data_IF_134840294530
#
_entry.id   IF_134840294530
#
_cell.length_a   1.000
_cell.length_b   1.000
_cell.length_c   1.000
_cell.angle_alpha   90.00
_cell.angle_beta   90.00
_cell.angle_gamma   90.00
#
_symmetry.space_group_name_H-M   'P 1'
#
loop_
_entity.id
_entity.type
_entity.pdbx_description
1 polymer ?
#
# COMPACT_ATOMS: atom_id res chain seq x y z
N UNK A 1 -13.07 -18.92 18.54
CA UNK A 1 -11.45 -18.75 17.95
C UNK A 1 -11.32 -17.34 18.91
N UNK A 2 -10.43 -17.74 19.36
CA UNK A 2 -9.71 -16.46 20.68
C UNK A 2 -9.53 -15.55 19.06
N UNK A 3 -9.82 -14.10 19.37
CA UNK A 3 -10.30 -13.58 18.28
C UNK A 3 -8.54 -12.81 18.68
N UNK A 4 -7.10 -13.04 17.97
CA UNK A 4 -6.00 -12.33 18.40
C UNK A 4 -5.87 -11.34 17.54
N UNK A 5 -5.90 -9.95 18.01
CA UNK A 5 -5.47 -8.84 17.50
C UNK A 5 -4.23 -9.09 16.27
N UNK A 6 -4.83 -9.02 14.64
CA UNK A 6 -3.84 -8.59 13.94
C UNK A 6 -2.41 -7.69 14.07
N UNK A 7 -1.41 -8.27 14.06
CA UNK A 7 0.02 -7.54 14.58
C UNK A 7 -0.34 -6.43 14.10
N UNK A 8 -0.31 -5.29 14.26
CA UNK A 8 -0.46 -3.94 13.47
C UNK A 8 0.99 -3.65 13.06
N UNK A 9 1.94 -4.03 13.78
CA UNK A 9 3.27 -4.10 13.54
C UNK A 9 4.00 -4.96 11.58
N UNK A 10 3.03 -6.23 11.47
CA UNK A 10 3.25 -6.34 10.32
C UNK A 10 2.36 -5.63 9.01
N UNK A 11 1.41 -4.82 9.38
CA UNK A 11 0.98 -3.91 8.25
C UNK A 11 1.53 -2.53 8.17
N UNK A 12 2.14 -1.83 9.03
CA UNK A 12 3.03 -1.19 9.46
C UNK A 12 4.53 -1.38 8.07
N UNK A 13 5.06 -2.45 8.66
CA UNK A 13 6.37 -2.79 7.83
C UNK A 13 5.65 -3.01 6.02
N UNK A 14 4.58 -3.98 5.80
CA UNK A 14 4.06 -3.77 4.64
C UNK A 14 4.52 -2.61 3.93
N UNK A 15 3.53 -1.43 4.72
CA UNK A 15 3.75 0.02 4.19
C UNK A 15 4.88 0.97 3.86
N UNK A 16 5.90 0.18 4.71
CA UNK A 16 7.14 0.99 5.26
C UNK A 16 7.68 0.34 3.49
N UNK A 17 7.71 -0.85 3.28
CA UNK A 17 8.47 -1.08 1.77
C UNK A 17 7.51 -1.12 0.38
N UNK A 18 6.26 -0.93 0.76
CA UNK A 18 5.37 -0.66 -0.25
C UNK A 18 5.67 1.20 -0.67
N UNK A 19 5.67 1.79 0.19
CA UNK A 19 6.46 3.05 -0.06
C UNK A 19 7.61 3.25 -0.47
N UNK A 20 8.52 2.43 -0.62
CA UNK A 20 9.91 2.53 -1.25
C UNK A 20 10.18 1.95 -2.34
N UNK A 21 8.68 0.82 -2.42
CA UNK A 21 8.60 0.04 -4.05
C UNK A 21 8.17 0.98 -4.88
N UNK A 22 7.59 1.91 -4.04
CA UNK A 22 6.69 2.35 -4.80
C UNK A 22 7.81 4.06 -5.78
N UNK A 23 7.98 5.31 -4.31
CA UNK A 23 9.10 5.67 -5.03
C UNK A 23 10.19 5.30 -5.96
N UNK A 24 10.86 3.59 -5.68
CA UNK A 24 11.93 3.11 -6.91
C UNK A 24 11.33 3.10 -8.14
N UNK A 25 9.83 2.83 -8.13
CA UNK A 25 9.52 3.20 -9.61
C UNK A 25 9.16 4.35 -10.10
N UNK A 26 8.77 5.48 -9.40
CA UNK A 26 8.20 6.96 -9.43
C UNK A 26 10.07 7.04 -10.56
N UNK A 27 11.20 6.88 -9.53
CA UNK A 27 12.68 7.41 -9.79
C UNK A 27 13.08 6.17 -10.94
N UNK A 28 12.25 5.17 -11.37
CA UNK A 28 12.54 4.88 -12.43
C UNK A 28 12.18 5.68 -13.59
N UNK A 29 11.04 5.79 -13.51
CA UNK A 29 10.21 6.80 -14.96
C UNK A 29 11.12 8.02 -15.27
N UNK A 30 11.39 8.72 -13.77
CA UNK A 30 12.11 9.49 -14.11
C UNK A 30 13.95 9.72 -14.86
N UNK A 31 14.35 8.58 -14.84
CA UNK A 31 15.19 8.14 -15.12
C UNK A 31 14.83 7.51 -16.81
N UNK A 32 14.17 7.00 -16.97
CA UNK A 32 13.88 6.81 -18.27
C UNK A 32 13.74 7.39 -19.62
N UNK A 33 12.75 8.77 -18.76
CA UNK A 33 12.35 10.13 -19.57
C UNK A 33 13.24 10.71 -19.72
N UNK A 34 14.43 10.62 -19.09
CA UNK A 34 15.51 11.82 -19.08
C UNK A 34 16.35 11.41 -20.04
N UNK A 35 16.65 10.05 -20.25
CA UNK A 35 16.71 9.28 -21.57
C UNK A 35 16.49 9.19 -22.64
N UNK A 36 15.33 9.83 -23.11
CA UNK A 36 15.08 10.19 -23.98
C UNK A 36 15.14 11.42 -24.94
N UNK A 37 15.36 12.55 -24.05
CA UNK A 37 15.71 13.65 -24.86
C UNK A 37 16.93 13.97 -25.70
N UNK A 38 18.11 13.14 -24.70
CA UNK A 38 19.36 12.82 -25.63
C UNK A 38 19.12 11.36 -26.46
N UNK A 39 18.57 10.85 -26.71
CA UNK A 39 18.47 9.66 -27.98
C UNK A 39 17.40 10.28 -28.98
N UNK A 40 16.83 11.39 -28.74
CA UNK A 40 15.91 12.04 -29.70
C UNK A 40 16.80 13.08 -30.20
N UNK A 41 17.76 13.13 -29.91
CA UNK A 41 18.74 14.58 -30.02
C UNK A 41 19.72 13.52 -31.24
N UNK A 42 19.86 12.88 -30.68
CA UNK A 42 21.03 11.95 -31.30
C UNK A 42 20.42 11.45 -32.90
N UNK A 43 19.02 11.13 -32.75
CA UNK A 43 17.94 10.69 -33.34
C UNK A 43 18.12 11.44 -35.07
N UNK A 44 17.67 13.00 -34.54
CA UNK A 44 17.68 14.15 -35.39
C UNK A 44 19.33 14.58 -36.22
N UNK A 45 20.20 13.99 -35.33
CA UNK A 45 22.03 14.06 -36.00
C UNK A 45 22.23 12.78 -37.04
N UNK A 46 21.26 11.83 -37.32
CA UNK A 46 22.04 10.61 -37.55
C UNK A 46 21.03 10.84 -39.32
N UNK A 47 21.42 9.75 -39.89
CA UNK A 47 21.22 9.68 -41.22
C UNK A 47 19.67 9.30 -41.40
N UNK A 48 19.01 9.99 -42.68
CA UNK A 48 17.49 10.00 -41.80
C UNK A 48 16.90 8.40 -42.11
N UNK A 49 17.85 7.36 -42.74
CA UNK A 49 17.39 5.63 -42.61
C UNK A 49 17.52 5.55 -40.85
N UNK A 50 18.74 6.22 -39.89
CA UNK A 50 18.89 6.10 -38.93
C UNK A 50 17.98 6.60 -37.80
N UNK A 51 17.79 7.99 -38.25
CA UNK A 51 16.85 9.01 -37.34
C UNK A 51 15.45 8.30 -37.34
N UNK A 52 14.83 7.92 -38.46
CA UNK A 52 13.55 7.01 -38.50
C UNK A 52 13.51 5.96 -37.57
N UNK A 53 14.07 4.97 -37.89
CA UNK A 53 14.22 3.42 -36.86
C UNK A 53 14.82 4.55 -35.18
N UNK A 54 15.14 5.24 -35.09
CA UNK A 54 15.59 5.76 -33.78
C UNK A 54 14.41 6.69 -33.17
N UNK A 55 14.13 7.25 -33.81
CA UNK A 55 12.70 8.11 -33.27
C UNK A 55 11.79 6.95 -33.12
N UNK A 56 11.22 5.84 -33.92
CA UNK A 56 10.71 4.73 -33.81
C UNK A 56 10.48 3.84 -32.10
N UNK A 57 11.93 3.63 -32.14
CA UNK A 57 12.59 3.28 -30.87
C UNK A 57 12.35 4.32 -29.57
N UNK A 58 12.49 5.58 -29.73
CA UNK A 58 11.86 5.99 -28.87
C UNK A 58 10.75 6.86 -28.92
N UNK A 59 9.92 6.21 -29.56
CA UNK A 59 8.38 6.35 -29.10
C UNK A 59 8.53 5.16 -28.30
N UNK A 60 8.92 4.26 -28.91
CA UNK A 60 8.65 2.67 -28.25
C UNK A 60 8.88 2.72 -26.73
N UNK A 61 9.75 3.16 -26.64
CA UNK A 61 10.70 3.62 -24.94
C UNK A 61 10.03 4.14 -24.08
N UNK A 62 9.65 5.34 -25.17
CA UNK A 62 8.05 6.29 -24.03
C UNK A 62 7.26 5.58 -23.97
N UNK A 63 6.13 4.78 -24.97
CA UNK A 63 5.34 4.28 -24.61
C UNK A 63 5.45 3.25 -23.16
N UNK A 64 6.66 2.24 -23.57
CA UNK A 64 6.68 1.28 -22.27
C UNK A 64 6.79 2.22 -20.64
N UNK A 65 7.32 3.11 -21.06
CA UNK A 65 8.26 4.45 -19.66
C UNK A 65 6.34 4.89 -18.82
N UNK A 66 4.97 5.28 -20.61
CA UNK A 66 4.20 5.42 -19.62
C UNK A 66 3.61 4.36 -19.18
N UNK A 67 3.08 2.46 -19.73
CA UNK A 67 2.57 2.05 -18.55
C UNK A 67 3.27 1.34 -17.23
N UNK A 68 4.97 2.05 -17.17
CA UNK A 68 5.24 1.84 -16.06
C UNK A 68 4.57 2.78 -15.00
N UNK A 69 4.49 4.23 -15.73
CA UNK A 69 4.23 4.70 -14.96
C UNK A 69 2.70 4.39 -13.71
N UNK A 70 1.86 4.26 -15.17
CA UNK A 70 0.53 3.31 -14.45
C UNK A 70 0.29 2.46 -14.09
N UNK A 71 1.46 1.60 -13.46
CA UNK A 71 1.75 0.39 -12.28
C UNK A 71 1.74 1.68 -11.55
N UNK A 72 2.73 2.27 -11.66
CA UNK A 72 3.23 2.79 -10.59
C UNK A 72 2.24 3.64 -9.44
N UNK A 73 1.38 4.39 -10.32
CA UNK A 73 -0.47 4.42 -9.88
C UNK A 73 -0.71 3.91 -9.28
N UNK A 74 -0.95 2.60 -9.90
CA UNK A 74 -1.61 1.17 -8.68
C UNK A 74 -1.13 1.00 -8.20
N UNK A 75 -0.03 0.98 -7.48
CA UNK A 75 1.03 0.45 -6.67
C UNK A 75 0.50 1.87 -5.46
N UNK A 76 0.68 3.13 -5.71
CA UNK A 76 0.45 4.07 -5.18
C UNK A 76 -0.86 3.97 -4.27
N UNK A 77 -2.31 3.27 -5.16
CA UNK A 77 -3.67 3.86 -4.50
C UNK A 77 -4.14 2.02 -3.67
N UNK A 78 -2.90 1.32 -3.96
CA UNK A 78 -3.05 -0.12 -2.81
C UNK A 78 -2.30 0.45 -2.03
N UNK A 79 -1.24 1.27 -1.82
CA UNK A 79 -0.85 1.62 -0.64
C UNK A 79 -1.56 3.01 0.54
N UNK A 80 -2.30 3.43 -0.71
CA UNK A 80 -3.16 4.31 -0.13
C UNK A 80 -4.45 3.93 0.76
N UNK A 81 -4.61 2.91 0.05
CA UNK A 81 -5.88 1.51 1.15
C UNK A 81 -5.11 0.90 2.29
N UNK A 82 -3.66 0.39 1.94
CA UNK A 82 -3.40 -0.17 2.62
C UNK A 82 -3.07 0.94 4.09
N UNK A 83 -2.88 2.41 4.12
CA UNK A 83 -2.46 3.40 5.26
C UNK A 83 -4.01 3.89 5.55
N UNK A 84 -5.14 3.21 5.10
CA UNK A 84 -6.75 3.41 5.57
C UNK A 84 -6.75 2.50 6.53
N UNK A 85 -6.11 1.22 5.74
CA UNK A 85 -6.90 -0.27 6.86
C UNK A 85 -5.65 0.23 7.91
N UNK A 86 -4.09 0.82 8.41
CA UNK A 86 -3.79 1.00 8.98
C UNK A 86 -4.16 1.67 10.48
N UNK A 87 -4.93 3.23 9.87
CA UNK A 87 -5.80 3.66 10.47
C UNK A 87 -6.93 3.18 11.94
N UNK A 88 -7.91 2.01 10.71
CA UNK A 88 -8.56 1.35 11.37
C UNK A 88 -8.53 0.51 12.70
N UNK A 89 -7.29 -0.43 12.38
CA UNK A 89 -6.68 -0.85 13.06
C UNK A 89 -6.11 -0.12 14.17
N UNK A 90 -5.45 1.00 13.96
CA UNK A 90 -5.09 1.90 15.49
C UNK A 90 -6.11 2.35 16.22
N UNK A 91 -7.41 2.94 15.10
CA UNK A 91 -8.53 3.00 16.28
C UNK A 91 -9.10 1.85 17.15
N UNK A 92 -9.01 0.16 16.38
CA UNK A 92 -9.82 -0.56 17.24
C UNK A 92 -8.81 -1.05 18.05
N UNK A 93 -7.33 -0.06 18.04
CA UNK A 93 -6.83 -1.21 19.30
C UNK A 93 -6.46 0.09 20.22
N UNK A 94 -7.13 0.82 19.94
CA UNK A 94 -7.12 2.38 21.04
C UNK A 94 -9.16 1.94 21.79
N UNK A 95 -9.91 1.46 21.36
CA UNK A 95 -11.00 1.24 21.55
C UNK A 95 -11.03 0.01 22.85
N UNK A 96 -10.10 -0.66 22.45
CA UNK A 96 -9.76 -1.85 22.89
C UNK A 96 -8.70 -1.84 24.46
N UNK A 97 -7.84 -0.71 24.35
CA UNK A 97 -7.92 -0.47 25.77
C UNK A 97 -8.50 0.44 26.33
N UNK A 98 -9.72 1.12 25.83
CA UNK A 98 -10.58 1.72 26.60
C UNK A 98 -11.68 0.99 27.41
N UNK A 99 -11.61 -0.10 26.73
CA UNK A 99 -12.44 -1.16 27.14
C UNK A 99 -12.16 -1.67 28.50
N UNK A 100 -10.45 -1.91 27.95
CA UNK A 100 -9.82 -2.91 29.39
C UNK A 100 -9.75 -1.92 30.25
N UNK A 101 -9.84 -0.36 30.19
CA UNK A 101 -9.81 0.43 31.19
C UNK A 101 -10.83 0.70 31.92
N UNK A 102 -12.01 0.50 31.25
CA UNK A 102 -14.02 0.55 31.16
C UNK A 102 -13.90 -1.08 32.43
N UNK A 103 -13.46 -1.83 32.13
CA UNK A 103 -13.49 -3.17 32.74
C UNK A 103 -12.92 -2.97 34.03
N UNK A 104 -11.86 -2.53 34.24
CA UNK A 104 -11.41 -2.56 35.29
C UNK A 104 -11.63 -1.67 36.17
N UNK A 105 -12.35 -0.45 36.01
CA UNK A 105 -13.22 0.67 37.03
C UNK A 105 -14.33 0.04 37.34
N UNK A 106 -14.97 -1.01 36.32
CA UNK A 106 -16.26 -1.72 36.42
C UNK A 106 -15.61 -2.97 37.78
N UNK A 107 -14.46 -3.67 37.92
CA UNK A 107 -14.20 -4.63 38.38
C UNK A 107 -14.19 -3.31 40.22
N UNK A 108 -13.55 -2.35 39.60
CA UNK A 108 -12.75 -2.00 41.20
C UNK A 108 -14.54 -1.20 42.09
N UNK A 109 -15.18 -1.18 40.67
CA UNK A 109 -17.06 -0.22 41.39
C UNK A 109 -17.42 -1.59 42.35
N UNK A 110 -17.47 -2.74 41.55
CA UNK A 110 -18.43 -4.03 42.18
C UNK A 110 -17.55 -4.49 43.59
N UNK A 111 -16.32 -4.49 43.71
CA UNK A 111 -15.49 -4.37 44.26
C UNK A 111 -15.14 -3.67 46.42
N UNK A 112 -16.58 -2.59 45.82
CA UNK A 112 -16.12 -1.71 47.21
C UNK A 112 -17.60 -2.72 47.64
N UNK A 113 -17.23 -3.38 49.09
CA UNK A 113 -18.24 -3.59 49.90
C UNK A 113 -18.90 -2.64 50.57
N UNK A 114 -20.00 -2.83 50.68
CA UNK A 114 -20.87 -2.12 52.18
C UNK A 114 -19.96 -1.84 53.34
N UNK A 115 -19.19 -1.00 53.41
CA UNK A 115 -18.88 -0.91 54.78
C UNK A 115 -19.55 -1.83 56.52
N UNK A 116 -19.39 -2.48 56.64
CA UNK A 116 -20.08 -3.45 57.22
C UNK A 116 -20.20 -2.59 58.91
N UNK A 117 -21.12 -1.86 58.93
CA UNK A 117 -21.92 -1.29 60.34
C UNK A 117 -22.12 -2.12 61.47
N UNK A 118 -21.06 -2.76 61.45
CA UNK A 118 -21.40 -2.76 63.41
C UNK A 118 -20.52 -2.30 64.29
N UNK A 119 -20.30 -1.61 64.85
CA UNK A 119 -20.59 -1.12 66.24
C UNK A 119 -21.35 0.18 66.61
N UNK A 120 -22.18 0.14 67.82
CA UNK A 120 -22.80 1.07 68.51
C UNK A 120 -23.22 2.39 68.45
N UNK A 121 -24.90 2.42 68.65
CA UNK A 121 -25.52 3.55 69.19
C UNK A 121 -25.06 4.78 69.36
N UNK A 122 -25.77 5.75 68.76
CA UNK A 122 -26.27 7.17 69.18
C UNK A 122 -27.24 7.54 68.63
N UNK A 123 -28.03 8.35 68.84
CA UNK A 123 -29.16 9.23 67.87
C UNK A 123 -28.90 10.01 67.34
N UNK A 124 -29.34 10.19 66.23
CA UNK A 124 -29.30 11.55 65.55
C UNK A 124 -29.27 11.81 64.35
N UNK A 125 -30.15 12.12 63.31
CA UNK A 125 -30.51 13.04 62.20
C UNK A 125 -29.74 12.06 60.94
N UNK A 126 -30.91 11.87 60.24
CA UNK A 126 -30.78 11.52 58.53
C UNK A 126 -29.13 11.93 57.89
N UNK A 127 -28.98 10.45 57.14
CA UNK A 127 -28.24 9.94 56.27
C UNK A 127 -28.60 8.99 55.31
N UNK A 128 -29.21 8.76 54.56
CA UNK A 128 -29.98 7.79 53.81
C UNK A 128 -28.94 8.20 52.37
N UNK A 129 -28.51 8.86 51.91
CA UNK A 129 -27.41 9.43 50.54
C UNK A 129 -26.27 8.77 49.86
N UNK A 130 -25.73 7.70 51.31
CA UNK A 130 -24.57 6.86 50.57
C UNK A 130 -24.87 5.64 50.07
N UNK A 131 -25.55 4.47 49.89
CA UNK A 131 -26.24 3.43 49.51
C UNK A 131 -26.71 3.78 48.21
N UNK A 132 -27.75 4.67 47.76
CA UNK A 132 -27.81 4.75 46.21
C UNK A 132 -26.88 5.25 45.80
N UNK A 133 -25.76 6.11 45.59
CA UNK A 133 -24.21 6.51 45.04
C UNK A 133 -24.15 5.44 44.36
N UNK A 134 -24.11 4.53 44.97
CA UNK A 134 -22.65 3.49 45.01
C UNK A 134 -23.66 2.44 43.80
N UNK A 135 -24.78 2.13 43.75
CA UNK A 135 -25.68 1.59 42.47
C UNK A 135 -25.58 2.52 41.58
N UNK A 136 -25.78 3.77 41.59
CA UNK A 136 -26.14 4.61 40.36
C UNK A 136 -24.16 4.86 39.76
N UNK A 137 -23.35 4.59 40.70
CA UNK A 137 -21.99 4.82 39.88
C UNK A 137 -21.59 3.09 38.97
N UNK A 138 -22.29 2.22 40.01
CA UNK A 138 -22.09 1.29 38.91
C UNK A 138 -22.87 0.63 38.02
N UNK A 139 -23.95 1.30 37.74
CA UNK A 139 -25.47 1.41 36.84
C UNK A 139 -24.78 2.53 35.51
N UNK A 140 -23.93 3.36 35.50
CA UNK A 140 -23.18 4.36 34.88
C UNK A 140 -22.16 3.59 34.58
N UNK A 141 -21.06 2.99 35.15
CA UNK A 141 -20.19 2.13 34.64
C UNK A 141 -20.19 1.12 33.51
N UNK A 142 -21.24 0.24 34.03
CA UNK A 142 -22.29 -1.15 33.30
C UNK A 142 -22.80 -0.04 31.99
N UNK A 143 -23.28 0.90 31.79
CA UNK A 143 -23.50 1.59 30.52
C UNK A 143 -22.88 2.18 29.87
N UNK A 144 -21.65 2.94 29.96
CA UNK A 144 -20.26 3.15 29.36
C UNK A 144 -19.78 1.97 28.61
N UNK A 145 -19.56 0.86 29.49
CA UNK A 145 -18.69 -0.13 29.29
C UNK A 145 -19.80 -0.64 27.82
N UNK A 146 -21.43 -1.15 28.34
CA UNK A 146 -22.18 -1.56 27.11
C UNK A 146 -21.53 -0.31 25.75
N UNK A 147 -21.72 0.86 25.67
CA UNK A 147 -21.49 1.81 24.90
C UNK A 147 -20.14 1.37 24.18
N UNK A 148 -19.30 1.33 24.69
CA UNK A 148 -18.08 1.05 24.29
C UNK A 148 -17.81 -0.34 23.52
N UNK A 149 -18.56 -1.46 24.16
CA UNK A 149 -18.58 -2.47 23.39
C UNK A 149 -19.25 -2.77 22.04
N UNK A 150 -20.16 -2.26 22.04
CA UNK A 150 -21.29 -1.96 20.96
C UNK A 150 -20.70 -1.22 19.60
N UNK A 151 -19.48 0.00 20.81
CA UNK A 151 -18.82 0.81 19.36
C UNK A 151 -17.35 -0.28 19.04
N UNK A 152 -16.83 -0.55 19.95
CA UNK A 152 -15.66 -1.95 19.02
C UNK A 152 -16.44 -2.87 18.11
N UNK A 153 -17.36 -3.15 18.18
CA UNK A 153 -18.04 -4.49 17.47
C UNK A 153 -19.03 -3.41 16.26
N UNK A 154 -19.04 -2.36 15.86
CA UNK A 154 -19.10 -1.70 14.81
C UNK A 154 -18.04 -1.45 13.78
N UNK A 155 -16.46 -1.12 14.72
CA UNK A 155 -15.59 -1.10 14.26
C UNK A 155 -14.65 -2.03 13.84
N UNK A 156 -14.75 -3.15 14.42
CA UNK A 156 -14.46 -4.11 14.28
C UNK A 156 -15.17 -5.15 12.90
N UNK A 157 -16.61 -4.39 12.62
CA UNK A 157 -17.21 -4.91 11.69
C UNK A 157 -16.63 -3.77 10.13
N UNK A 158 -16.20 -2.79 10.44
CA UNK A 158 -15.41 -1.85 9.05
C UNK A 158 -14.46 -2.43 9.25
N UNK A 159 -13.51 -2.53 10.16
CA UNK A 159 -12.13 -3.25 10.07
C UNK A 159 -11.68 -4.65 9.17
N UNK A 160 -12.93 -5.33 9.34
CA UNK A 160 -12.96 -6.32 8.55
C UNK A 160 -13.59 -6.21 6.89
N UNK A 161 -14.65 -5.54 7.09
CA UNK A 161 -15.17 -4.97 5.43
C UNK A 161 -14.00 -4.57 4.84
N UNK A 162 -12.78 -2.97 5.50
CA UNK A 162 -12.07 -2.67 5.05
C UNK A 162 -10.41 -3.51 4.17
N UNK A 163 -10.64 -4.63 5.20
CA UNK A 163 -9.17 -5.67 5.14
C UNK A 163 -10.04 -6.31 3.86
N UNK A 164 -11.05 -6.80 3.40
CA UNK A 164 -11.65 -7.42 2.36
C UNK A 164 -11.41 -6.27 1.15
N UNK A 165 -12.07 -5.25 1.09
CA UNK A 165 -11.66 -4.27 0.06
C UNK A 165 -10.35 -4.06 -0.42
N UNK A 166 -9.34 -4.22 0.76
CA UNK A 166 -7.58 -3.57 0.32
C UNK A 166 -7.40 -4.89 -0.44
N UNK A 167 -7.77 -5.99 0.28
CA UNK A 167 -7.36 -7.34 -0.69
C UNK A 167 -8.01 -7.78 -1.86
N UNK A 168 -9.10 -7.66 -1.80
CA UNK A 168 -10.27 -7.82 -3.37
C UNK A 168 -10.05 -6.81 -4.57
N UNK A 169 -9.96 -5.44 -3.98
CA UNK A 169 -9.56 -4.37 -5.11
C UNK A 169 -8.27 -4.22 -4.78
N UNK A 170 -7.83 -3.48 -4.08
CA UNK A 170 -6.44 -3.41 -4.26
C UNK A 170 -5.24 -3.98 -4.95
N UNK A 171 -5.23 -5.34 -4.37
CA UNK A 171 -4.45 -6.26 -5.22
C UNK A 171 -4.94 -6.88 -6.24
N UNK A 172 -6.28 -6.78 -6.61
CA UNK A 172 -6.71 -6.90 -7.81
C UNK A 172 -6.05 -5.90 -8.66
N UNK A 173 -6.33 -4.71 -8.24
CA UNK A 173 -6.01 -3.37 -9.26
C UNK A 173 -4.39 -3.58 -9.27
N UNK A 174 -4.44 -3.81 -8.94
CA UNK A 174 -2.23 -3.86 -8.92
C UNK A 174 -2.05 -5.15 -10.11
N UNK A 175 -2.31 -5.93 -9.54
CA UNK A 175 -2.26 -7.25 -10.57
C UNK A 175 -2.48 -6.95 -12.06
N UNK A 176 -3.98 -6.34 -11.97
CA UNK A 176 -3.95 -5.91 -13.96
C UNK A 176 -3.58 -4.73 -14.45
N UNK A 177 -3.01 -3.82 -13.26
CA UNK A 177 -2.20 -3.24 -13.64
C UNK A 177 -0.97 -3.16 -14.34
N UNK A 178 -0.23 -4.42 -13.69
CA UNK A 178 0.88 -5.21 -13.56
C UNK A 178 0.85 -5.82 -15.16
N UNK A 179 0.04 -6.65 -15.44
CA UNK A 179 -0.69 -7.71 -16.36
C UNK A 179 -0.54 -6.45 -17.70
N UNK A 180 -1.63 -5.37 -17.60
CA UNK A 180 -1.63 -4.19 -18.83
C UNK A 180 -0.12 -3.55 -18.66
N UNK A 181 0.95 -3.83 -18.01
CA UNK A 181 2.27 -2.73 -18.11
C UNK A 181 2.87 -4.24 -18.84
N UNK A 182 3.14 -5.49 -18.53
CA UNK A 182 3.63 -6.09 -19.20
C UNK A 182 3.25 -6.49 -20.63
N UNK A 183 1.89 -6.41 -21.42
CA UNK A 183 1.31 -6.33 -22.47
C UNK A 183 1.87 -4.92 -23.26
N UNK A 184 1.49 -3.94 -22.92
CA UNK A 184 1.84 -2.63 -23.24
C UNK A 184 3.57 -2.74 -23.54
N UNK A 185 4.42 -3.21 -22.54
CA UNK A 185 6.02 -3.10 -22.74
C UNK A 185 6.29 -3.92 -24.04
N UNK A 186 5.49 -5.19 -23.98
CA UNK A 186 5.37 -6.05 -24.98
C UNK A 186 5.00 -5.49 -26.73
N UNK A 187 4.45 -4.95 -26.95
CA UNK A 187 4.03 -4.16 -27.67
C UNK A 187 4.80 -3.27 -28.06
N UNK A 188 4.86 -2.29 -27.13
CA UNK A 188 6.25 -1.37 -27.83
C UNK A 188 7.73 -2.13 -27.88
N UNK A 189 7.99 -2.92 -27.04
CA UNK A 189 9.20 -3.77 -27.85
C UNK A 189 9.02 -4.10 -29.22
N UNK A 190 8.20 -5.02 -29.73
CA UNK A 190 7.74 -5.06 -31.11
C UNK A 190 7.70 -4.10 -31.99
N UNK A 191 7.73 -3.11 -31.45
CA UNK A 191 7.26 -1.53 -32.65
C UNK A 191 8.68 -1.23 -32.79
N UNK A 192 9.62 -1.29 -31.62
CA UNK A 192 11.00 -0.89 -31.64
C UNK A 192 11.32 -1.65 -32.41
N UNK A 193 11.88 -3.07 -32.58
CA UNK A 193 12.20 -4.09 -32.96
C UNK A 193 11.88 -3.82 -34.50
N UNK A 194 10.42 -3.96 -34.69
CA UNK A 194 9.81 -3.88 -36.28
C UNK A 194 10.70 -2.92 -37.22
N UNK A 195 10.47 -1.63 -36.53
CA UNK A 195 11.56 -0.29 -37.21
C UNK A 195 13.04 -0.34 -37.19
N UNK A 196 13.38 -1.17 -36.60
CA UNK A 196 14.93 -1.55 -36.15
C UNK A 196 15.76 -2.86 -37.55
N UNK A 197 14.69 -3.61 -37.47
CA UNK A 197 14.69 -4.32 -39.32
C UNK A 197 14.57 -4.01 -40.03
N UNK A 198 13.62 -3.08 -40.25
CA UNK A 198 13.19 -2.42 -41.37
C UNK A 198 14.43 -1.22 -42.14
N UNK A 199 15.12 -1.02 -40.92
CA UNK A 199 16.59 -0.07 -41.04
C UNK A 199 17.27 -1.24 -41.89
N UNK A 200 17.62 -2.34 -41.11
CA UNK A 200 18.38 -2.97 -41.59
C UNK A 200 18.51 -3.73 -42.85
N UNK A 201 17.11 -4.11 -43.46
CA UNK A 201 16.97 -4.37 -44.50
C UNK A 201 17.08 -3.52 -45.59
N UNK A 202 17.14 -1.90 -45.51
CA UNK A 202 17.61 -0.51 -46.45
C UNK A 202 19.03 -1.31 -46.29
N UNK A 203 19.71 -1.63 -45.37
CA UNK A 203 21.20 -1.53 -46.11
C UNK A 203 21.96 -2.34 -47.29
N UNK A 204 22.28 -2.02 -47.56
CA UNK A 204 23.12 -2.14 -49.09
C UNK A 204 24.12 -3.74 -48.38
N UNK A 205 23.34 -5.35 -48.91
CA UNK A 205 23.99 -6.77 -49.08
C UNK A 205 25.35 -6.56 -48.46
N UNK A 206 26.52 -5.78 -48.46
CA UNK A 206 27.54 -5.88 -47.78
C UNK A 206 27.90 -4.92 -46.32
N UNK A 207 27.24 -4.97 -45.27
CA UNK A 207 27.21 -4.78 -44.30
C UNK A 207 26.15 -5.34 -43.23
N UNK A 208 25.53 -6.25 -43.56
CA UNK A 208 24.94 -7.18 -42.82
C UNK A 208 25.48 -7.70 -41.81
N UNK A 209 24.54 -7.74 -40.38
CA UNK A 209 25.82 -8.44 -39.27
C UNK A 209 26.89 -9.78 -39.11
N UNK A 210 26.48 -10.65 -39.93
CA UNK A 210 27.74 -11.68 -40.55
C UNK A 210 29.06 -10.87 -40.41
N UNK A 211 29.27 -9.57 -40.92
CA UNK A 211 30.83 -8.98 -41.18
C UNK A 211 31.11 -8.65 -40.29
N UNK A 212 30.69 -8.07 -39.04
CA UNK A 212 30.77 -7.61 -37.45
C UNK A 212 31.27 -8.28 -36.97
N UNK A 213 30.69 -9.71 -36.41
CA UNK A 213 31.73 -11.17 -35.70
C UNK A 213 32.55 -11.06 -36.20
N UNK A 214 32.54 -11.36 -37.94
CA UNK A 214 33.72 -11.87 -38.06
C UNK A 214 35.18 -10.86 -38.17
N UNK A 215 34.86 -9.51 -37.99
CA UNK A 215 36.33 -9.07 -37.68
C UNK A 215 36.41 -8.65 -35.61
N UNK A 216 35.86 -8.83 -35.23
CA UNK A 216 36.05 -8.49 -33.69
C UNK A 216 36.85 -9.90 -33.21
N UNK A 217 36.61 -11.40 -33.79
CA UNK A 217 37.01 -12.26 -33.26
C UNK A 217 38.85 -12.29 -34.12
N UNK A 218 39.13 -11.49 -35.10
CA UNK A 218 40.53 -11.34 -35.52
C UNK A 218 40.95 -10.35 -34.64
N UNK A 219 40.81 -9.26 -33.97
CA UNK A 219 41.42 -8.55 -33.19
C UNK A 219 41.98 -9.24 -31.74
N UNK A 220 41.22 -10.27 -31.09
CA UNK A 220 42.03 -10.72 -30.19
C UNK A 220 42.71 -11.74 -30.10
N UNK A 221 43.79 -12.35 -31.84
CA UNK A 221 44.19 -13.68 -31.79
C UNK A 221 45.88 -12.79 -32.24
N UNK A 222 46.07 -11.07 -32.22
CA UNK A 222 47.41 -10.60 -32.29
C UNK A 222 47.78 -9.92 -31.43
#
# INVERSE_FOLDING_TARGET
>A
MVHRPADSRLLANLLAHEKEHAKALHQLSTTAQASLAPLAAYAAASTPSAAAALGAAARALSQADGALRAYAEAVDEWRAMLSELKGLEDEVGNIQRDREILVTRLIKASNIKPTSLNRNSFIGVTSSTYSTNNSSKLDLAQSELQACETHLASRERDLQALRALALSRGLKGRCTAMSECGWQWNEAGKEGLRALEEMDRALPNGFTAGTFYSHFCILHLA
#
